data_IF_366340371514
#
_entry.id   IF_366340371514
#
_cell.length_a   1.000
_cell.length_b   1.000
_cell.length_c   1.000
_cell.angle_alpha   90.00
_cell.angle_beta   90.00
_cell.angle_gamma   90.00
#
_symmetry.space_group_name_H-M   'P 1'
#
loop_
_entity.id
_entity.type
_entity.pdbx_description
1 polymer ?
#
# COMPACT_ATOMS: atom_id res chain seq x y z
N UNK A 1 -31.23 7.05 -6.81
CA UNK A 1 -30.88 6.45 -5.56
C UNK A 1 -29.51 5.58 -5.55
N UNK A 2 -29.19 5.78 -4.50
CA UNK A 2 -27.32 5.34 -4.43
C UNK A 2 -27.38 3.73 -4.42
N UNK A 3 -26.47 3.15 -5.18
CA UNK A 3 -26.72 2.01 -4.48
C UNK A 3 -26.39 1.79 -3.29
N UNK A 4 -27.24 0.08 -2.41
CA UNK A 4 -26.81 -0.26 -1.64
C UNK A 4 -25.18 -0.59 -1.30
N UNK A 5 -23.72 -0.27 -2.04
CA UNK A 5 -22.88 -1.38 -2.10
C UNK A 5 -21.99 -2.03 -0.66
N UNK A 6 -22.60 -0.71 0.44
CA UNK A 6 -21.55 -0.94 1.92
C UNK A 6 -22.64 -2.35 2.52
N UNK A 7 -23.69 -2.27 2.51
CA UNK A 7 -24.55 -3.42 2.60
C UNK A 7 -24.25 -4.83 1.89
N UNK A 8 -24.42 -5.12 0.59
CA UNK A 8 -23.53 -6.12 -0.15
C UNK A 8 -22.58 -6.42 0.83
N UNK A 9 -21.56 -5.79 0.71
CA UNK A 9 -20.08 -5.57 0.79
C UNK A 9 -19.82 -6.42 2.20
N UNK A 10 -20.63 -6.28 3.09
CA UNK A 10 -20.67 -6.66 4.37
C UNK A 10 -21.42 -7.77 4.23
N UNK A 11 -22.12 -8.39 3.28
CA UNK A 11 -22.60 -9.74 3.42
C UNK A 11 -22.33 -10.58 2.76
N UNK A 12 -21.34 -10.14 2.05
CA UNK A 12 -20.25 -10.62 0.93
C UNK A 12 -19.71 -10.89 -0.01
N UNK A 13 -20.99 -9.92 -0.93
CA UNK A 13 -21.13 -9.79 -2.29
C UNK A 13 -19.59 -8.72 -2.73
N UNK A 14 -18.39 -8.69 -2.07
CA UNK A 14 -17.31 -8.32 -2.05
C UNK A 14 -17.06 -7.95 -3.53
N UNK A 15 -16.47 -8.99 -4.12
CA UNK A 15 -16.05 -9.44 -5.32
C UNK A 15 -17.44 -8.42 -6.68
N UNK A 16 -18.38 -8.46 -6.36
CA UNK A 16 -19.28 -7.90 -7.23
C UNK A 16 -19.70 -6.31 -7.00
N UNK A 17 -19.53 -6.26 -5.85
CA UNK A 17 -19.19 -4.61 -5.07
C UNK A 17 -18.34 -4.44 -6.07
N UNK A 18 -16.91 -4.32 -5.83
CA UNK A 18 -15.45 -4.43 -6.57
C UNK A 18 -15.92 -3.88 -8.10
N UNK A 19 -16.45 -4.91 -8.70
CA UNK A 19 -16.82 -4.64 -9.76
C UNK A 19 -17.27 -4.03 -10.40
N UNK A 20 -18.76 -3.60 -9.76
CA UNK A 20 -19.79 -2.49 -10.03
C UNK A 20 -18.43 -0.85 -10.03
N UNK A 21 -17.78 -0.66 -8.81
CA UNK A 21 -17.15 0.50 -8.38
C UNK A 21 -16.25 0.50 -9.52
N UNK A 22 -15.45 -0.37 -9.81
CA UNK A 22 -14.98 -0.16 -10.87
C UNK A 22 -15.84 0.56 -12.07
N UNK A 23 -16.78 -0.11 -12.31
CA UNK A 23 -17.25 0.38 -13.88
C UNK A 23 -17.77 1.20 -13.77
N UNK A 24 -17.97 2.15 -12.33
CA UNK A 24 -18.83 3.76 -12.48
C UNK A 24 -17.27 4.49 -12.24
N UNK A 25 -15.95 3.74 -12.28
CA UNK A 25 -14.59 4.40 -12.52
C UNK A 25 -14.71 5.89 -11.71
N UNK A 26 -14.42 6.94 -12.18
CA UNK A 26 -14.67 8.92 -11.64
C UNK A 26 -15.89 8.79 -11.55
N UNK A 27 -16.93 8.11 -11.93
CA UNK A 27 -18.26 8.85 -11.22
C UNK A 27 -18.87 8.26 -9.95
N UNK A 28 -17.95 7.37 -9.29
CA UNK A 28 -17.89 6.90 -7.85
C UNK A 28 -17.84 8.45 -7.22
N UNK A 29 -17.03 9.25 -7.70
CA UNK A 29 -16.95 10.64 -7.22
C UNK A 29 -18.36 11.73 -7.00
N UNK A 30 -19.08 11.66 -8.05
CA UNK A 30 -20.87 12.55 -8.16
C UNK A 30 -21.49 12.09 -6.85
N UNK A 31 -21.76 13.44 -6.27
CA UNK A 31 -22.60 13.42 -5.10
C UNK A 31 -23.67 12.18 -4.73
N UNK A 32 -24.39 11.72 -5.41
CA UNK A 32 -25.23 10.28 -5.71
C UNK A 32 -24.82 9.39 -5.28
N UNK A 33 -23.35 9.19 -5.13
CA UNK A 33 -22.36 7.95 -5.40
C UNK A 33 -21.68 7.66 -4.32
N UNK A 34 -20.63 9.06 -3.94
CA UNK A 34 -19.75 9.49 -3.02
C UNK A 34 -19.64 8.80 -1.92
N UNK A 35 -20.28 8.61 -0.86
CA UNK A 35 -20.76 8.50 0.15
C UNK A 35 -20.86 7.04 0.05
N UNK A 36 -21.60 6.31 -0.28
CA UNK A 36 -21.15 5.04 -0.83
C UNK A 36 -20.30 4.10 -1.15
N UNK A 37 -19.38 4.55 -2.14
CA UNK A 37 -18.39 4.01 -2.32
C UNK A 37 -17.66 4.50 -1.46
N UNK A 38 -17.16 5.70 -0.69
CA UNK A 38 -16.33 5.67 0.48
C UNK A 38 -16.61 4.99 1.86
N UNK A 39 -17.78 4.72 1.95
CA UNK A 39 -18.51 3.88 2.79
C UNK A 39 -17.41 2.46 2.90
N UNK A 40 -17.76 1.78 1.64
CA UNK A 40 -16.98 0.41 0.86
C UNK A 40 -15.55 0.61 0.65
N UNK A 41 -15.10 1.73 0.51
CA UNK A 41 -13.30 1.97 1.13
C UNK A 41 -13.02 1.89 2.59
N UNK A 42 -14.32 2.23 3.45
CA UNK A 42 -13.55 2.87 5.07
C UNK A 42 -14.02 1.28 4.87
N UNK A 43 -14.70 0.50 4.84
CA UNK A 43 -14.93 -0.65 5.66
C UNK A 43 -13.89 -1.54 5.18
N UNK A 44 -12.98 -1.84 4.07
CA UNK A 44 -12.46 -2.78 3.27
C UNK A 44 -10.81 -2.36 4.54
N UNK A 45 -10.92 -0.93 4.54
CA UNK A 45 -9.48 -0.61 4.99
C UNK A 45 -9.62 -0.56 6.67
N UNK A 46 -11.17 -1.01 7.42
CA UNK A 46 -10.80 -1.32 8.71
C UNK A 46 -10.70 -3.29 8.18
N UNK A 47 -11.07 -3.82 7.21
CA UNK A 47 -10.79 -5.47 7.66
C UNK A 47 -9.40 -5.46 7.21
N UNK A 48 -8.64 -4.65 6.34
CA UNK A 48 -7.54 -4.66 5.95
C UNK A 48 -6.48 -4.50 7.45
N UNK A 49 -6.63 -3.39 8.57
CA UNK A 49 -6.37 -2.91 9.76
C UNK A 49 -6.23 -4.79 10.52
N UNK A 50 -7.47 -5.03 10.36
CA UNK A 50 -7.82 -6.24 11.35
C UNK A 50 -6.58 -7.43 10.61
N UNK A 51 -6.12 -7.51 9.39
CA UNK A 51 -5.67 -8.12 9.07
C UNK A 51 -4.15 -8.01 9.47
N UNK A 52 -3.73 -6.68 9.09
CA UNK A 52 -2.62 -6.03 10.03
C UNK A 52 -2.07 -6.31 11.14
N UNK A 53 -2.73 -5.96 11.88
CA UNK A 53 -2.79 -6.22 13.40
C UNK A 53 -2.45 -7.48 13.77
N UNK A 54 -3.34 -8.82 13.26
CA UNK A 54 -3.33 -9.84 13.17
C UNK A 54 -1.83 -10.64 12.93
N UNK A 55 -1.63 -10.18 11.47
CA UNK A 55 -0.05 -10.33 11.04
C UNK A 55 0.92 -10.03 11.97
N UNK A 56 0.73 -8.69 12.27
CA UNK A 56 2.05 -8.19 13.34
C UNK A 56 2.10 -8.70 14.46
N UNK A 57 1.34 -9.08 15.36
CA UNK A 57 0.69 -9.73 16.58
C UNK A 57 1.46 -11.30 16.54
N UNK A 58 0.91 -11.82 15.17
CA UNK A 58 1.57 -13.48 15.12
C UNK A 58 3.12 -13.23 14.52
N UNK A 59 3.37 -12.43 13.93
CA UNK A 59 5.05 -11.74 13.42
C UNK A 59 5.76 -11.91 15.00
N UNK A 60 5.34 -10.78 16.00
CA UNK A 60 6.04 -10.67 17.43
C UNK A 60 5.67 -12.06 18.18
N UNK A 61 5.13 -12.72 17.98
CA UNK A 61 4.75 -13.93 18.82
C UNK A 61 5.67 -14.83 18.35
N UNK A 62 6.11 -14.56 16.82
CA UNK A 62 7.47 -16.33 16.51
C UNK A 62 8.52 -15.25 16.72
N UNK A 63 8.70 -14.19 17.21
CA UNK A 63 10.03 -13.34 17.55
C UNK A 63 10.89 -13.05 16.40
N UNK A 64 9.51 -12.53 15.44
CA UNK A 64 10.14 -11.26 14.04
C UNK A 64 10.54 -10.49 14.65
N UNK A 65 11.69 -9.72 13.72
CA UNK A 65 12.25 -8.54 14.56
C UNK A 65 12.02 -7.26 12.92
N UNK A 66 10.86 -6.51 13.26
CA UNK A 66 11.04 -5.16 11.76
C UNK A 66 12.32 -4.56 12.45
N UNK A 67 12.48 -4.18 11.22
CA UNK A 67 14.20 -3.05 11.30
C UNK A 67 13.83 -2.49 10.06
N UNK A 68 14.77 -1.18 10.17
CA UNK A 68 15.34 -0.50 8.95
C UNK A 68 16.23 -1.55 7.87
N UNK A 69 15.91 -1.03 7.10
CA UNK A 69 17.08 -1.69 5.65
C UNK A 69 18.34 -1.31 5.90
N UNK A 70 18.68 -0.63 6.92
CA UNK A 70 20.23 -0.09 7.30
C UNK A 70 21.11 -1.63 7.53
N UNK A 71 22.70 -1.07 7.17
CA UNK A 71 23.64 -2.34 7.66
C UNK A 71 23.20 -2.73 9.68
N UNK A 72 23.15 -1.33 10.26
CA UNK A 72 22.67 -1.52 11.69
C UNK A 72 21.44 -2.58 11.89
N UNK A 73 20.55 -2.88 10.66
CA UNK A 73 19.17 -3.39 11.24
C UNK A 73 18.06 -2.76 12.06
N UNK A 74 18.26 -0.89 12.13
CA UNK A 74 18.00 0.02 13.56
C UNK A 74 16.16 -0.73 13.19
N UNK A 75 16.00 -0.47 14.79
CA UNK A 75 14.37 -1.26 15.44
C UNK A 75 13.59 -0.41 15.09
N UNK A 76 12.47 -0.51 14.39
CA UNK A 76 11.22 -0.08 13.82
C UNK A 76 9.78 -0.90 13.92
N UNK A 77 8.46 -0.13 14.73
CA UNK A 77 7.55 -0.95 14.27
C UNK A 77 6.94 -1.37 13.23
N UNK A 78 6.56 -2.50 13.59
CA UNK A 78 5.83 -3.24 11.95
C UNK A 78 4.59 -2.69 11.75
N UNK A 79 4.34 -2.12 12.25
CA UNK A 79 2.59 -0.96 12.28
C UNK A 79 2.71 0.13 12.83
N UNK A 80 2.64 1.21 12.76
CA UNK A 80 1.80 2.47 13.32
C UNK A 80 0.82 2.91 12.78
N UNK A 81 -0.46 2.95 13.48
CA UNK A 81 -1.79 3.88 13.27
C UNK A 81 -1.95 4.88 12.85
N UNK A 82 -2.82 5.52 12.05
CA UNK A 82 -2.92 6.77 11.86
C UNK A 82 -2.43 7.61 12.66
N UNK A 83 -2.27 8.46 12.65
CA UNK A 83 -1.81 9.82 13.42
C UNK A 83 -3.12 11.07 13.22
N UNK A 84 -3.64 11.24 14.39
CA UNK A 84 -4.25 12.88 14.74
C UNK A 84 -3.76 13.79 13.27
N UNK A 85 -3.30 13.71 12.15
CA UNK A 85 -3.12 14.33 11.13
C UNK A 85 -3.28 12.98 10.01
N UNK A 86 -3.63 12.15 10.31
CA UNK A 86 -4.03 11.37 8.87
C UNK A 86 -5.49 11.86 7.94
N UNK A 87 -6.31 12.28 8.66
CA UNK A 87 -7.00 13.11 7.53
C UNK A 87 -6.70 14.60 6.99
N UNK A 88 -6.20 15.07 7.08
CA UNK A 88 -5.68 16.43 6.54
C UNK A 88 -4.33 16.29 5.96
N UNK A 89 -3.31 14.62 5.91
CA UNK A 89 -2.61 14.33 4.93
C UNK A 89 -3.14 13.67 3.85
N UNK A 90 -4.53 12.24 3.98
CA UNK A 90 -4.71 11.92 2.70
C UNK A 90 -5.80 12.90 2.27
N UNK A 91 -6.39 14.64 2.65
CA UNK A 91 -6.72 15.92 1.81
C UNK A 91 -5.44 16.42 0.77
N UNK A 92 -3.82 16.30 2.09
CA UNK A 92 -2.80 17.03 1.15
C UNK A 92 -2.81 16.13 -0.03
N UNK A 93 -2.74 14.90 -0.22
CA UNK A 93 -2.38 14.00 -1.27
C UNK A 93 -2.98 14.13 -1.87
N UNK A 94 -4.26 14.20 -2.10
CA UNK A 94 -5.63 14.37 -3.27
C UNK A 94 -5.18 15.53 -3.60
N UNK A 95 -4.69 17.16 -3.18
CA UNK A 95 -4.41 17.94 -3.39
C UNK A 95 -3.26 18.06 -4.23
N UNK A 96 -2.07 17.64 -4.00
CA UNK A 96 -1.05 17.31 -4.41
C UNK A 96 -0.50 16.80 -5.84
N UNK A 97 -1.27 15.35 -5.70
CA UNK A 97 -1.16 14.45 -6.65
C UNK A 97 -2.46 14.55 -7.61
N UNK A 98 -3.15 15.30 -7.27
CA UNK A 98 -4.70 15.52 -8.37
C UNK A 98 -5.52 13.83 -7.63
N UNK A 99 -6.63 14.18 -8.31
CA UNK A 99 -7.51 13.05 -7.22
C UNK A 99 -6.90 11.91 -7.18
N UNK A 100 -6.57 10.87 -5.80
CA UNK A 100 -6.16 10.00 -5.24
C UNK A 100 -6.97 8.98 -4.45
N UNK A 101 -7.37 7.67 -5.40
CA UNK A 101 -7.58 6.72 -5.19
C UNK A 101 -8.85 6.42 -3.40
N UNK A 102 -9.96 6.14 -3.35
CA UNK A 102 -10.70 6.29 -2.33
C UNK A 102 -10.08 5.43 -1.42
N UNK A 103 -9.20 4.20 -2.54
CA UNK A 103 -8.82 3.00 -1.45
C UNK A 103 -7.47 3.40 -0.49
N UNK A 104 -7.62 4.23 -1.50
CA UNK A 104 -5.40 5.36 -0.69
C UNK A 104 -6.00 5.69 0.34
N UNK A 105 -6.70 7.32 -0.13
CA UNK A 105 -7.27 7.65 1.10
C UNK A 105 -7.50 6.82 2.32
N UNK A 106 -8.42 6.00 2.47
CA UNK A 106 -9.19 5.36 3.41
C UNK A 106 -8.03 4.75 4.41
N UNK A 107 -7.10 3.88 3.25
CA UNK A 107 -5.73 3.26 4.04
C UNK A 107 -5.08 3.88 5.04
N UNK A 108 -4.52 5.53 4.23
CA UNK A 108 -4.40 6.43 5.09
C UNK A 108 -4.95 6.81 6.75
N UNK A 109 -6.15 7.07 6.63
CA UNK A 109 -6.46 7.53 7.30
C UNK A 109 -7.02 6.61 8.60
N UNK A 110 -7.46 4.80 8.14
CA UNK A 110 -7.92 4.19 8.94
C UNK A 110 -6.89 3.34 9.55
N UNK A 111 -5.93 2.06 8.41
CA UNK A 111 -4.92 1.68 8.75
C UNK A 111 -3.68 2.03 8.89
N UNK A 112 -3.03 3.53 9.01
CA UNK A 112 -1.44 3.89 9.00
C UNK A 112 -0.46 3.57 8.17
N UNK A 113 0.77 3.33 8.92
CA UNK A 113 2.25 2.78 8.29
C UNK A 113 2.14 1.43 8.14
N UNK A 114 2.68 0.61 7.62
CA UNK A 114 3.36 -0.67 8.00
C UNK A 114 4.25 -1.06 7.41
N UNK A 115 5.11 -1.92 7.53
CA UNK A 115 6.79 -2.15 7.41
C UNK A 115 6.70 -3.62 8.08
N UNK A 116 6.51 -4.56 7.31
CA UNK A 116 7.05 -5.73 7.58
C UNK A 116 8.37 -6.13 7.14
N UNK A 117 9.08 -5.53 6.65
CA UNK A 117 10.29 -5.62 6.31
C UNK A 117 10.90 -6.23 7.64
N UNK A 118 12.18 -7.30 8.02
CA UNK A 118 12.50 -7.52 9.09
C UNK A 118 12.98 -9.17 9.20
N UNK A 119 13.57 -9.69 10.09
CA UNK A 119 13.99 -10.84 10.48
C UNK A 119 12.94 -11.76 10.91
N UNK A 120 12.53 -13.17 10.04
CA UNK A 120 11.99 -14.21 10.65
C UNK A 120 13.21 -15.14 11.65
N UNK A 121 12.99 -15.73 12.88
CA UNK A 121 13.96 -16.49 13.23
C UNK A 121 13.79 -17.63 12.93
N UNK A 122 12.81 -18.45 12.32
CA UNK A 122 12.26 -19.41 11.54
C UNK A 122 12.51 -19.19 9.98
N UNK A 123 12.35 -18.62 9.19
CA UNK A 123 12.50 -17.72 8.06
C UNK A 123 13.56 -17.11 7.45
N UNK A 124 14.84 -17.57 7.55
CA UNK A 124 15.59 -16.69 7.27
C UNK A 124 15.37 -15.64 5.81
N UNK A 125 15.12 -15.73 4.92
CA UNK A 125 14.79 -14.66 3.14
C UNK A 125 13.29 -14.32 3.46
N UNK A 126 12.64 -14.60 4.69
CA UNK A 126 11.64 -13.58 4.86
C UNK A 126 11.79 -12.14 4.18
N UNK A 127 12.54 -11.71 4.26
CA UNK A 127 13.42 -9.51 3.67
C UNK A 127 13.00 -10.67 2.44
N UNK A 128 12.94 -10.62 1.43
CA UNK A 128 13.22 -11.64 -0.06
C UNK A 128 11.71 -11.88 -0.23
N UNK A 129 11.11 -12.02 0.85
CA UNK A 129 9.55 -12.42 0.52
C UNK A 129 8.76 -11.63 -0.19
N UNK A 130 9.13 -10.00 -0.52
CA UNK A 130 7.77 -9.35 -0.95
C UNK A 130 7.29 -8.92 0.21
N UNK A 131 7.53 -8.58 1.56
CA UNK A 131 7.16 -8.21 2.99
C UNK A 131 6.18 -6.80 2.45
N UNK A 132 4.74 -7.09 3.04
CA UNK A 132 4.16 -5.74 2.86
C UNK A 132 4.59 -4.49 3.48
N UNK A 133 4.62 -3.69 2.29
CA UNK A 133 5.21 -2.02 3.07
C UNK A 133 4.08 -0.97 2.68
N UNK A 134 3.22 -0.40 3.20
CA UNK A 134 2.92 1.09 3.33
C UNK A 134 3.04 1.86 3.96
N UNK A 135 3.53 3.17 3.48
CA UNK A 135 4.24 4.15 4.95
C UNK A 135 3.75 4.99 3.67
N UNK A 136 3.05 5.75 3.54
CA UNK A 136 2.14 6.88 2.60
C UNK A 136 1.98 8.09 4.18
N UNK A 137 1.92 7.68 5.59
CA UNK A 137 2.26 8.91 6.23
C UNK A 137 3.57 9.28 6.88
N UNK A 138 4.46 8.37 6.73
CA UNK A 138 6.42 8.15 7.16
C UNK A 138 5.90 8.40 8.31
N UNK A 139 5.32 8.15 9.58
CA UNK A 139 4.92 8.17 11.09
C UNK A 139 6.51 7.66 11.81
N UNK A 140 7.06 6.73 11.20
CA UNK A 140 8.25 6.29 11.78
C UNK A 140 9.53 7.17 11.79
N UNK A 141 9.73 8.29 10.50
CA UNK A 141 10.55 9.55 10.31
C UNK A 141 9.99 11.11 10.24
N UNK A 142 9.38 11.28 11.48
CA UNK A 142 9.02 12.80 11.68
C UNK A 142 10.44 13.59 11.49
N UNK A 143 11.40 13.12 11.20
CA UNK A 143 12.33 14.01 11.04
C UNK A 143 12.72 14.25 9.32
N UNK A 144 11.90 13.20 8.76
CA UNK A 144 11.43 13.49 6.86
C UNK A 144 11.00 14.75 6.88
N UNK A 145 9.82 15.28 7.95
CA UNK A 145 8.89 16.18 7.52
C UNK A 145 7.50 15.35 7.33
N UNK A 146 6.64 15.97 7.10
CA UNK A 146 6.00 15.00 6.24
C UNK A 146 6.27 14.48 4.87
N UNK A 147 6.19 13.28 4.90
CA UNK A 147 6.63 12.40 3.75
C UNK A 147 6.66 12.95 2.62
N UNK A 148 5.09 13.71 2.43
CA UNK A 148 5.47 14.77 1.40
C UNK A 148 6.54 15.69 0.75
N UNK A 149 7.16 15.98 2.01
CA UNK A 149 8.62 16.05 0.80
C UNK A 149 9.73 15.38 0.12
N UNK A 150 9.43 14.08 0.79
CA UNK A 150 9.84 13.40 -0.35
C UNK A 150 9.47 12.77 -1.39
N UNK A 151 7.86 12.46 -1.30
CA UNK A 151 6.73 12.16 -2.34
C UNK A 151 7.16 13.90 -3.20
N UNK A 152 7.12 14.88 -2.69
CA UNK A 152 6.86 15.57 -4.02
C UNK A 152 8.44 16.33 -4.51
N UNK A 153 9.56 15.93 -4.11
CA UNK A 153 11.17 15.95 -4.71
C UNK A 153 11.24 14.42 -5.48
N UNK A 154 10.76 13.70 -5.36
CA UNK A 154 10.02 12.39 -6.12
C UNK A 154 9.31 13.19 -7.10
N UNK A 155 8.48 13.62 -6.78
CA UNK A 155 7.67 14.21 -8.02
C UNK A 155 8.53 15.20 -9.15
N UNK A 156 8.86 16.40 -8.39
CA UNK A 156 9.99 17.62 -8.80
C UNK A 156 10.59 16.53 -10.30
N UNK A 157 11.63 15.34 -9.73
CA UNK A 157 12.73 14.98 -10.19
C UNK A 157 11.83 14.44 -11.83
N UNK A 158 10.80 13.04 -11.26
CA UNK A 158 9.89 12.86 -12.21
C UNK A 158 9.71 13.86 -13.41
N UNK A 159 9.25 15.14 -12.91
CA UNK A 159 8.63 15.99 -13.87
C UNK A 159 9.76 16.86 -14.81
N UNK A 160 10.85 17.31 -14.17
CA UNK A 160 12.06 18.05 -14.53
C UNK A 160 12.97 16.65 -15.90
N UNK A 161 12.48 15.45 -15.79
CA UNK A 161 13.54 14.47 -16.28
C UNK A 161 14.86 14.50 -15.97
N UNK A 162 15.51 13.51 -16.40
CA UNK A 162 16.80 12.90 -16.26
C UNK A 162 17.85 14.38 -16.31
N UNK A 163 18.75 14.95 -15.10
CA UNK A 163 19.45 16.09 -15.82
C UNK A 163 20.47 15.83 -16.58
N UNK A 164 20.86 16.43 -17.64
CA UNK A 164 21.07 17.04 -18.86
C UNK A 164 23.14 15.64 -18.94
N UNK A 165 22.71 14.48 -19.72
CA UNK A 165 23.92 14.11 -19.60
C UNK A 165 23.63 12.11 -18.93
N UNK A 166 21.88 11.82 -18.23
CA UNK A 166 21.72 11.10 -17.84
C UNK A 166 20.80 10.17 -18.88
N UNK A 167 21.18 8.65 -18.74
CA UNK A 167 20.17 8.04 -19.99
C UNK A 167 19.13 7.34 -19.78
N UNK A 168 18.46 8.52 -19.84
CA UNK A 168 16.92 8.10 -20.24
C UNK A 168 16.78 6.66 -20.10
N UNK A 169 16.00 5.59 -18.88
CA UNK A 169 15.93 4.31 -19.23
C UNK A 169 14.55 4.40 -19.66
N UNK A 170 14.00 3.37 -20.27
CA UNK A 170 12.66 3.33 -20.58
C UNK A 170 11.61 3.82 -19.85
N UNK A 171 11.89 3.79 -18.56
CA UNK A 171 11.07 3.98 -17.34
C UNK A 171 10.59 5.22 -17.54
N UNK A 172 11.31 5.95 -17.90
CA UNK A 172 11.35 7.75 -17.77
C UNK A 172 10.41 8.18 -19.12
N UNK A 173 9.63 7.36 -20.12
CA UNK A 173 9.35 7.58 -21.46
C UNK A 173 7.70 7.96 -21.24
N UNK A 174 7.31 7.91 -19.93
CA UNK A 174 5.57 8.13 -19.64
C UNK A 174 5.44 9.42 -20.08
N UNK A 175 5.31 10.34 -21.55
CA UNK A 175 4.31 11.41 -21.39
C UNK A 175 3.34 11.56 -21.75
N UNK A 176 3.27 11.66 -20.36
CA UNK A 176 1.56 12.16 -20.27
C UNK A 176 1.05 11.85 -18.71
N UNK A 177 1.27 12.80 -17.90
CA UNK A 177 0.68 13.10 -16.65
C UNK A 177 0.17 12.00 -15.69
N UNK A 178 1.07 10.88 -15.66
CA UNK A 178 0.67 9.57 -14.93
C UNK A 178 1.90 9.67 -14.24
N UNK A 179 1.67 9.72 -12.74
CA UNK A 179 2.51 9.59 -11.48
C UNK A 179 2.63 8.19 -11.04
N UNK A 180 3.76 7.44 -10.24
CA UNK A 180 2.99 6.22 -9.62
C UNK A 180 3.26 7.24 -7.86
N UNK A 181 2.43 7.02 -7.15
CA UNK A 181 2.50 7.37 -5.38
C UNK A 181 3.43 6.36 -4.84
N UNK A 182 4.52 6.37 -4.63
CA UNK A 182 5.13 5.03 -4.38
C UNK A 182 4.51 4.95 -2.61
N UNK A 183 4.50 3.93 -2.34
CA UNK A 183 3.90 2.90 -0.53
C UNK A 183 5.13 2.86 -0.01
N UNK A 184 6.26 3.01 -0.14
CA UNK A 184 7.89 2.96 0.20
C UNK A 184 8.33 4.68 0.39
N UNK A 185 8.91 4.84 1.35
CA UNK A 185 9.38 6.30 0.95
C UNK A 185 11.08 5.35 1.11
N UNK A 186 11.84 4.64 0.42
CA UNK A 186 13.01 4.25 0.43
C UNK A 186 12.96 4.00 -1.18
N UNK A 187 14.09 4.75 -1.79
CA UNK A 187 13.90 4.33 -3.35
C UNK A 187 14.29 3.05 -3.63
N UNK A 188 15.14 2.28 -2.30
CA UNK A 188 16.03 1.09 -2.53
C UNK A 188 14.82 0.17 -2.07
N UNK A 189 14.07 -1.08 -3.10
CA UNK A 189 12.91 -1.45 -2.40
C UNK A 189 13.65 -2.54 -1.22
N UNK A 190 12.53 -3.08 -0.60
CA UNK A 190 12.25 -4.04 0.57
C UNK A 190 13.50 -5.39 1.05
N UNK A 191 14.43 -5.44 0.29
CA UNK A 191 15.62 -5.90 -0.14
C UNK A 191 16.85 -5.16 -0.29
N UNK A 192 17.19 -3.89 -0.05
CA UNK A 192 17.78 -2.98 -0.58
C UNK A 192 18.55 -3.71 -2.01
N UNK A 193 17.83 -3.42 -3.23
CA UNK A 193 17.63 -3.67 -4.41
C UNK A 193 17.65 -2.22 -5.28
N UNK A 194 18.36 -1.45 -5.40
CA UNK A 194 18.22 -0.78 -6.00
C UNK A 194 17.96 -0.99 -7.56
N UNK A 195 16.95 -0.03 -8.10
CA UNK A 195 16.47 -0.18 -9.35
C UNK A 195 15.34 -0.89 -9.60
N UNK A 196 14.57 -1.42 -8.47
CA UNK A 196 13.64 -2.28 -8.75
C UNK A 196 12.41 -1.55 -9.47
N UNK A 197 11.31 -2.17 -10.24
CA UNK A 197 9.78 -1.67 -10.43
C UNK A 197 8.97 -0.68 -9.46
N UNK A 198 8.55 0.34 -10.29
CA UNK A 198 7.65 0.70 -9.21
C UNK A 198 6.71 0.16 -8.26
N UNK A 199 6.91 0.60 -7.40
CA UNK A 199 5.90 0.15 -5.51
C UNK A 199 4.80 1.41 -5.16
N UNK A 200 3.61 1.48 -5.92
CA UNK A 200 2.76 2.37 -5.73
C UNK A 200 1.44 2.29 -6.32
N UNK A 201 0.72 3.17 -6.00
CA UNK A 201 -0.32 3.54 -7.13
C UNK A 201 -0.45 4.49 -8.00
N UNK A 202 -0.92 4.29 -9.88
CA UNK A 202 -0.77 5.14 -10.42
C UNK A 202 -1.63 6.01 -10.03
N UNK A 203 -1.47 7.43 -9.88
CA UNK A 203 -1.89 9.07 -9.64
C UNK A 203 -1.59 10.09 -10.82
N UNK A 204 -2.40 10.74 -11.23
CA UNK A 204 -4.06 10.94 -10.62
C UNK A 204 -5.22 9.77 -11.25
N UNK A 205 -6.09 8.87 -10.52
CA UNK A 205 -6.77 8.65 -10.74
C UNK A 205 -7.89 8.65 -9.63
N UNK A 206 -8.99 9.18 -10.32
CA UNK A 206 -10.77 9.72 -9.29
C UNK A 206 -11.38 8.42 -8.78
N UNK A 207 -11.32 6.92 -9.50
CA UNK A 207 -11.57 5.90 -9.01
C UNK A 207 -11.84 5.61 -7.45
N UNK A 208 -12.14 4.75 -7.37
CA UNK A 208 -12.41 4.17 -5.69
C UNK A 208 -11.48 3.38 -5.45
N UNK A 209 -11.16 1.83 -6.20
CA UNK A 209 -10.06 1.29 -6.43
C UNK A 209 -9.01 1.78 -7.28
N UNK A 210 -7.96 1.93 -6.61
CA UNK A 210 -6.62 2.19 -7.29
C UNK A 210 -6.07 1.09 -8.30
N UNK A 211 -5.12 1.35 -9.17
CA UNK A 211 -4.29 1.25 -9.91
C UNK A 211 -2.91 0.25 -9.43
N UNK A 212 -2.52 -0.45 -8.26
CA UNK A 212 -1.45 -1.30 -8.13
C UNK A 212 -0.18 -0.95 -9.26
N UNK A 213 0.23 -0.35 -9.13
CA UNK A 213 2.33 -0.54 -10.04
C UNK A 213 3.13 -1.50 -8.67
N UNK A 214 3.47 -2.36 -9.56
CA UNK A 214 4.30 -3.18 -8.96
C UNK A 214 5.38 -3.93 -10.02
N UNK A 215 5.63 -5.02 -9.83
CA UNK A 215 6.02 -6.45 -10.73
C UNK A 215 4.95 -6.33 -12.00
N UNK A 216 3.59 -6.83 -11.84
CA UNK A 216 2.21 -6.37 -12.47
C UNK A 216 1.78 -5.67 -11.48
N UNK A 217 0.80 -5.07 -12.77
CA UNK A 217 -0.03 -3.63 -12.58
C UNK A 217 -1.22 -4.61 -12.27
N UNK A 218 -1.93 -4.01 -11.29
CA UNK A 218 -3.78 -4.68 -10.84
C UNK A 218 -3.74 -3.81 -9.88
N UNK A 219 -5.79 -3.80 -9.54
CA UNK A 219 -6.28 -3.53 -8.36
C UNK A 219 -5.22 -3.26 -6.94
N UNK A 220 -5.20 -2.27 -6.62
CA UNK A 220 -5.27 -1.89 -5.28
C UNK A 220 -5.66 -2.69 -4.38
N UNK A 221 -6.91 -3.01 -4.21
CA UNK A 221 -6.96 -4.34 -3.43
C UNK A 221 -7.49 -5.67 -3.84
N UNK A 222 -7.14 -6.12 -4.89
CA UNK A 222 -6.33 -7.04 -5.61
C UNK A 222 -5.48 -7.25 -4.88
N UNK A 223 -4.05 -6.76 -5.07
CA UNK A 223 -3.01 -6.95 -4.45
C UNK A 223 -2.86 -6.95 -2.93
N UNK A 224 -4.03 -6.15 -1.86
CA UNK A 224 -4.01 -6.69 -0.95
C UNK A 224 -4.55 -8.19 -0.34
N UNK A 225 -5.40 -8.35 -1.06
CA UNK A 225 -6.29 -9.73 -1.24
C UNK A 225 -5.02 -10.99 -1.26
N UNK A 226 -4.00 -10.67 -2.66
CA UNK A 226 -3.22 -11.63 -2.75
C UNK A 226 -1.89 -11.57 -1.72
N UNK A 227 -1.43 -10.39 -1.13
CA UNK A 227 -0.34 -10.39 0.06
C UNK A 227 -0.91 -11.19 1.43
N UNK A 228 -2.73 -10.50 1.80
CA UNK A 228 -2.81 -11.64 3.21
C UNK A 228 -3.37 -12.81 2.79
N UNK A 229 -3.27 -12.95 1.47
CA UNK A 229 -3.29 -14.85 1.30
C UNK A 229 -2.30 -15.20 1.65
N UNK A 230 -1.27 -14.49 1.69
CA UNK A 230 0.17 -15.00 1.83
C UNK A 230 0.79 -14.15 2.95
N UNK A 231 0.18 -14.01 4.13
CA UNK A 231 0.27 -13.82 5.47
C UNK A 231 1.52 -12.76 5.66
N UNK A 232 1.18 -11.33 4.75
CA UNK A 232 1.99 -10.51 3.96
C UNK A 232 3.45 -10.63 3.61
N UNK A 233 3.55 -11.60 2.61
CA UNK A 233 4.59 -11.81 2.34
C UNK A 233 4.34 -12.57 1.28
N UNK A 234 3.86 -11.99 0.07
CA UNK A 234 3.71 -13.15 -1.07
C UNK A 234 4.72 -13.81 -2.19
N UNK A 235 5.71 -13.01 -2.35
CA UNK A 235 7.40 -13.36 -3.05
C UNK A 235 7.62 -14.77 -2.41
N UNK A 236 7.85 -15.66 -3.71
CA UNK A 236 8.58 -16.80 -3.61
C UNK A 236 9.59 -16.69 -3.09
N UNK A 237 10.64 -17.61 -2.15
CA UNK A 237 11.56 -17.67 -2.23
C UNK A 237 12.57 -18.58 -1.91
N UNK A 238 11.81 -19.88 -2.03
CA UNK A 238 12.60 -21.50 -2.13
C UNK A 238 12.55 -22.15 -1.12
N UNK A 239 12.35 -21.05 0.24
CA UNK A 239 12.83 -21.78 1.62
C UNK A 239 11.42 -22.85 1.89
N UNK A 240 11.73 -23.98 2.51
CA UNK A 240 11.07 -25.24 2.91
C UNK A 240 10.05 -24.53 4.17
N UNK A 241 10.34 -23.51 5.01
CA UNK A 241 9.93 -22.74 6.39
C UNK A 241 8.65 -21.67 5.84
N UNK A 242 8.73 -21.60 4.42
CA UNK A 242 7.75 -20.31 4.05
C UNK A 242 6.27 -20.52 4.38
N UNK A 243 6.56 -21.52 3.28
CA UNK A 243 4.60 -22.30 3.36
C UNK A 243 3.90 -22.51 4.76
N UNK A 244 5.37 -22.84 5.91
CA UNK A 244 4.13 -23.47 7.09
C UNK A 244 3.72 -21.89 8.16
N UNK A 245 4.77 -21.31 7.93
CA UNK A 245 4.74 -19.22 8.32
C UNK A 245 3.82 -18.92 7.58
N UNK A 246 3.84 -18.99 6.31
CA UNK A 246 2.79 -18.10 5.60
C UNK A 246 1.29 -18.63 5.81
N UNK A 247 1.10 -19.46 6.23
CA UNK A 247 -0.03 -20.14 6.71
C UNK A 247 -0.75 -19.92 7.93
N UNK A 248 0.01 -20.20 8.67
CA UNK A 248 -0.21 -19.78 10.13
C UNK A 248 -0.42 -17.97 10.35
N UNK A 249 0.48 -17.19 9.48
CA UNK A 249 0.18 -15.66 9.70
C UNK A 249 -1.22 -15.57 8.79
N UNK A 250 -1.55 -15.88 7.57
CA UNK A 250 -2.71 -16.10 6.35
C UNK A 250 -4.12 -16.72 7.17
N UNK A 251 -3.67 -17.44 8.17
CA UNK A 251 -5.19 -18.12 9.12
C UNK A 251 -6.34 -17.16 9.49
N UNK A 252 -7.20 -17.14 9.03
CA UNK A 252 -8.70 -16.31 9.49
C UNK A 252 -8.42 -14.71 9.44
N UNK A 253 -7.68 -14.18 8.72
CA UNK A 253 -7.49 -12.73 7.66
C UNK A 253 -8.86 -13.16 7.44
N UNK A 254 -9.67 -11.82 7.19
CA UNK A 254 -10.81 -11.24 5.95
C UNK A 254 -10.08 -10.65 5.47
N UNK A 255 -11.36 -11.64 4.17
CA UNK A 255 -11.12 -11.00 2.57
C UNK A 255 -11.44 -9.86 2.49
N UNK A 256 -11.14 -8.86 1.72
CA UNK A 256 -11.27 -8.03 0.87
C UNK A 256 -11.99 -7.39 -0.09
#
# INVERSE_FOLDING_TARGET
MAPDWLARYQDGERSGVWHELRQFGAAVRLPDYREQAQLVCDEMARRALHNVEVIVDRLARHGFRAHENDDERTPTPAHLPPTERAETHAAWLDEQFGPVPLTVLSWVRIVGDVWLVGTHPQWSTSANADPLVVQLEGSAHPEWGPIGDYLRVGRERWREGPPEGEIETPDDRSGGGLTVLPLSPDGYHKANVSGGLPYGVVVPDSCADGVFAGVTTMPFVSYLNWVFRHGGFPGHTGAPEQEAVRRDLAKGLLPL
#
